data_IF_630724371845
#
_entry.id   IF_630724371845
#
_cell.length_a   1.000
_cell.length_b   1.000
_cell.length_c   1.000
_cell.angle_alpha   90.00
_cell.angle_beta   90.00
_cell.angle_gamma   90.00
#
_symmetry.space_group_name_H-M   'P 1'
#
loop_
_entity.id
_entity.type
_entity.pdbx_description
1 polymer ?
#
# COMPACT_ATOMS: atom_id res chain seq x y z
N UNK A 1 -25.32 -41.97 -6.98
CA UNK A 1 -25.56 -40.65 -5.70
C UNK A 1 -23.80 -40.27 -5.90
N UNK A 2 -23.73 -39.15 -6.45
CA UNK A 2 -22.65 -37.91 -6.92
C UNK A 2 -22.10 -37.05 -5.30
N UNK A 3 -20.92 -37.26 -4.66
CA UNK A 3 -20.35 -36.30 -3.89
C UNK A 3 -20.14 -35.41 -4.21
N UNK A 4 -20.95 -34.28 -4.25
CA UNK A 4 -20.79 -33.20 -4.33
C UNK A 4 -19.41 -32.48 -2.95
N UNK A 5 -18.86 -32.20 -3.48
CA UNK A 5 -17.28 -31.92 -2.47
C UNK A 5 -16.94 -30.28 -3.04
N UNK A 6 -18.46 -29.69 -2.86
CA UNK A 6 -17.88 -28.47 -3.16
C UNK A 6 -18.03 -27.24 -1.81
N UNK A 7 -17.09 -27.84 -0.96
CA UNK A 7 -16.72 -27.49 0.54
C UNK A 7 -14.88 -27.63 0.66
N UNK A 8 -14.13 -27.37 -0.76
CA UNK A 8 -12.92 -27.93 -0.38
C UNK A 8 -12.14 -26.60 -1.10
N UNK A 9 -12.31 -25.40 -1.51
CA UNK A 9 -11.65 -24.20 -1.90
C UNK A 9 -10.63 -23.93 -1.04
N UNK A 10 -10.87 -23.99 0.35
CA UNK A 10 -9.94 -23.63 1.25
C UNK A 10 -9.67 -24.89 2.19
N UNK A 11 -9.12 -26.10 1.51
CA UNK A 11 -8.32 -26.93 2.04
C UNK A 11 -6.92 -26.43 2.67
N UNK A 12 -7.05 -26.14 4.34
CA UNK A 12 -5.94 -26.08 4.99
C UNK A 12 -4.64 -26.42 4.74
N UNK A 13 -4.59 -27.77 4.42
CA UNK A 13 -3.73 -28.88 3.63
C UNK A 13 -3.11 -28.05 2.52
N UNK A 14 -3.75 -27.92 1.29
CA UNK A 14 -3.19 -27.36 0.35
C UNK A 14 -2.25 -25.94 0.81
N UNK A 15 -3.40 -24.96 1.39
CA UNK A 15 -2.42 -23.48 1.97
C UNK A 15 -1.32 -23.73 2.91
N UNK A 16 -1.20 -25.14 3.47
CA UNK A 16 -0.03 -25.10 4.30
C UNK A 16 1.14 -26.03 3.41
N UNK A 17 0.62 -26.56 2.30
CA UNK A 17 1.95 -26.98 1.16
C UNK A 17 2.23 -25.92 0.07
N UNK A 18 1.52 -24.57 -0.36
CA UNK A 18 1.58 -23.63 -0.68
C UNK A 18 2.69 -22.16 0.15
N UNK A 19 2.48 -22.41 1.96
CA UNK A 19 2.96 -21.64 2.19
C UNK A 19 4.25 -22.07 2.47
N UNK A 20 4.84 -23.58 1.82
CA UNK A 20 6.02 -24.05 2.41
C UNK A 20 6.65 -23.52 1.15
N UNK A 21 6.57 -22.96 -0.22
CA UNK A 21 6.55 -22.19 -1.20
C UNK A 21 7.08 -20.90 -1.28
N UNK A 22 6.39 -20.14 -0.26
CA UNK A 22 6.63 -18.68 0.29
C UNK A 22 7.72 -18.55 0.94
N UNK A 23 8.60 -19.87 1.65
CA UNK A 23 9.72 -19.78 2.53
C UNK A 23 10.59 -18.96 1.97
N UNK A 24 11.24 -19.14 0.75
CA UNK A 24 12.83 -18.35 0.28
C UNK A 24 11.71 -17.11 0.53
N UNK A 25 10.79 -16.67 0.39
CA UNK A 25 10.61 -15.22 -0.11
C UNK A 25 9.73 -14.46 1.00
N UNK A 26 10.28 -14.86 2.34
CA UNK A 26 9.89 -14.19 3.46
C UNK A 26 10.39 -13.04 3.10
N UNK A 27 11.32 -12.30 3.25
CA UNK A 27 11.99 -11.15 3.05
C UNK A 27 11.17 -10.02 2.66
N UNK A 28 11.15 -10.59 0.67
CA UNK A 28 9.52 -10.00 0.00
C UNK A 28 8.41 -10.03 0.68
N UNK A 29 7.93 -10.67 1.45
CA UNK A 29 6.50 -10.88 1.95
C UNK A 29 6.29 -9.57 3.01
N UNK A 30 7.50 -9.71 4.33
CA UNK A 30 7.53 -8.98 5.29
C UNK A 30 8.20 -7.55 4.79
N UNK A 31 8.70 -7.32 3.98
CA UNK A 31 8.82 -6.25 3.02
C UNK A 31 7.61 -5.36 2.51
N UNK A 32 6.83 -6.35 1.47
CA UNK A 32 5.32 -5.50 1.44
C UNK A 32 4.61 -5.16 2.24
N UNK A 33 4.28 -6.14 3.53
CA UNK A 33 3.66 -5.42 4.55
C UNK A 33 4.30 -4.51 5.12
N UNK A 34 5.30 -4.65 5.69
CA UNK A 34 6.05 -2.89 6.21
C UNK A 34 5.54 -1.93 5.20
N UNK A 35 5.66 -1.87 3.87
CA UNK A 35 5.31 -0.65 2.81
C UNK A 35 3.65 -0.58 2.78
N UNK A 36 2.85 -1.33 3.11
CA UNK A 36 1.54 -1.28 3.37
C UNK A 36 1.37 -0.65 4.43
N UNK A 37 1.93 -1.17 5.59
CA UNK A 37 1.55 -0.18 6.85
C UNK A 37 1.83 1.32 6.61
N UNK A 38 3.23 1.57 5.98
CA UNK A 38 3.64 2.87 5.74
C UNK A 38 2.71 3.88 4.79
N UNK A 39 2.46 3.03 3.54
CA UNK A 39 1.12 3.79 2.88
C UNK A 39 -0.12 3.86 3.43
N UNK A 40 -0.54 2.92 4.92
CA UNK A 40 -1.57 3.38 5.34
C UNK A 40 -1.89 4.77 6.08
N UNK A 41 -0.50 5.02 6.94
CA UNK A 41 0.08 6.27 7.24
C UNK A 41 -0.43 7.59 6.30
N UNK A 42 0.33 7.14 4.79
CA UNK A 42 0.09 8.99 4.12
C UNK A 42 -1.07 8.96 3.74
N UNK A 43 -2.29 7.84 4.07
CA UNK A 43 -3.71 8.96 4.11
C UNK A 43 -4.00 9.94 5.05
N UNK A 44 -4.04 10.04 6.60
CA UNK A 44 -4.21 10.93 7.51
C UNK A 44 -2.65 11.86 6.90
N UNK A 45 -2.03 11.65 6.88
CA UNK A 45 -0.73 12.69 6.44
C UNK A 45 -1.15 13.57 5.41
N UNK A 46 -2.01 13.11 4.23
CA UNK A 46 -2.64 13.98 2.83
C UNK A 46 -3.96 14.36 3.46
N UNK A 47 -4.99 14.33 4.39
CA UNK A 47 -5.74 14.98 5.34
C UNK A 47 -4.98 16.35 5.65
N UNK A 48 -4.17 15.89 6.79
CA UNK A 48 -3.51 16.81 7.67
C UNK A 48 -3.04 18.19 6.40
N UNK A 49 -2.19 17.99 5.49
CA UNK A 49 -1.94 18.94 4.47
C UNK A 49 -2.86 19.43 3.55
N UNK A 50 -3.79 19.40 3.36
CA UNK A 50 -4.82 19.96 2.86
C UNK A 50 -5.42 20.61 3.74
N UNK A 51 -6.12 20.21 4.83
CA UNK A 51 -6.50 20.96 6.26
C UNK A 51 -5.78 22.24 6.55
N UNK A 52 -4.06 22.05 6.38
CA UNK A 52 -3.62 23.64 6.69
C UNK A 52 -2.92 24.25 5.32
N UNK A 53 -3.68 23.35 3.99
CA UNK A 53 -3.93 24.71 2.99
C UNK A 53 -5.11 25.31 3.18
N UNK A 54 -5.78 24.71 3.15
CA UNK A 54 -7.74 25.50 3.46
C UNK A 54 -7.47 26.62 5.32
N UNK A 55 -7.46 25.91 6.24
CA UNK A 55 -7.30 27.11 7.38
C UNK A 55 -6.51 27.51 7.27
N UNK A 56 -5.28 27.84 6.81
CA UNK A 56 -3.75 28.68 7.35
C UNK A 56 -3.54 29.15 6.11
N UNK A 57 -3.87 28.51 4.64
CA UNK A 57 -2.68 29.33 3.46
C UNK A 57 -5.02 29.98 2.71
N UNK A 58 -5.37 29.61 2.61
CA UNK A 58 -6.64 29.97 1.89
C UNK A 58 -7.17 31.22 2.94
N UNK A 59 -7.36 31.40 4.02
CA UNK A 59 -8.04 31.99 4.87
C UNK A 59 -7.16 33.29 4.90
N UNK A 60 -6.01 33.35 5.45
CA UNK A 60 -5.38 34.10 5.33
C UNK A 60 -4.70 35.12 4.14
N UNK A 61 -4.90 34.49 2.75
CA UNK A 61 -4.90 34.83 1.81
C UNK A 61 -2.98 34.75 1.41
N UNK A 62 -2.55 33.86 2.04
CA UNK A 62 -1.20 33.56 1.55
C UNK A 62 -0.64 32.96 0.36
N UNK A 63 -0.97 32.88 -0.89
CA UNK A 63 -0.51 32.75 -2.07
C UNK A 63 0.55 32.03 -2.38
N UNK A 64 1.85 32.71 -1.03
CA UNK A 64 3.05 32.13 -1.54
C UNK A 64 3.27 30.52 -0.29
N UNK A 65 2.71 30.67 0.38
CA UNK A 65 2.45 29.78 1.63
C UNK A 65 1.88 27.82 0.75
N UNK A 66 1.05 29.28 0.24
CA UNK A 66 -0.17 28.11 -0.46
C UNK A 66 0.69 27.15 -1.55
N UNK A 67 1.48 27.90 -2.35
CA UNK A 67 2.39 26.92 -3.26
C UNK A 67 3.38 26.08 -2.63
N UNK A 68 3.74 26.14 -1.69
CA UNK A 68 4.55 25.35 -1.07
C UNK A 68 4.06 24.28 -0.56
N UNK A 69 2.94 24.55 0.26
CA UNK A 69 1.63 23.38 0.28
C UNK A 69 1.36 22.34 -0.70
N UNK A 70 1.04 22.87 -1.42
CA UNK A 70 0.83 22.35 -2.93
C UNK A 70 1.71 21.65 -3.62
N UNK A 71 2.84 22.07 -3.24
CA UNK A 71 3.97 21.46 -4.08
C UNK A 71 4.54 20.43 -3.11
N UNK A 72 4.51 20.47 -2.02
CA UNK A 72 5.14 19.16 -0.80
C UNK A 72 3.85 18.00 -0.69
N UNK A 73 2.41 18.57 -1.55
CA UNK A 73 1.45 17.33 -1.61
C UNK A 73 1.74 16.53 -3.14
N UNK A 74 1.98 17.43 -3.93
CA UNK A 74 2.64 16.62 -5.18
C UNK A 74 4.24 15.87 -4.87
N UNK A 75 4.88 16.34 -4.17
CA UNK A 75 5.98 15.27 -3.69
C UNK A 75 5.95 14.14 -3.39
N UNK A 76 4.69 14.74 -2.03
CA UNK A 76 4.37 13.46 -1.30
C UNK A 76 3.18 12.16 -2.18
N UNK A 77 2.37 12.63 -3.12
CA UNK A 77 2.00 12.14 -4.41
C UNK A 77 2.73 10.88 -5.10
N UNK A 78 3.60 11.83 -5.45
CA UNK A 78 4.72 10.88 -6.14
C UNK A 78 5.69 9.61 -5.12
N UNK A 79 6.04 10.68 -4.08
CA UNK A 79 6.69 9.19 -3.20
C UNK A 79 5.45 8.21 -2.82
N UNK A 80 4.07 8.31 -2.58
CA UNK A 80 2.89 7.49 -2.37
C UNK A 80 2.69 6.74 -3.69
N UNK A 81 2.80 6.82 -4.67
CA UNK A 81 2.92 6.36 -6.03
C UNK A 81 3.92 5.40 -6.29
N UNK A 82 5.64 6.12 -5.95
CA UNK A 82 6.43 5.19 -5.93
C UNK A 82 7.01 4.06 -5.20
N UNK A 83 6.22 4.32 -3.45
CA UNK A 83 5.76 3.03 -2.52
C UNK A 83 4.86 2.14 -3.46
N UNK A 84 3.55 2.58 -3.66
CA UNK A 84 2.65 1.72 -4.19
C UNK A 84 3.13 0.91 -5.24
N UNK A 85 4.14 0.97 -6.23
CA UNK A 85 4.64 0.46 -7.72
C UNK A 85 5.48 -0.57 -6.93
N UNK A 86 6.20 -0.26 -5.95
CA UNK A 86 7.04 -1.23 -5.62
C UNK A 86 6.19 -2.36 -4.75
N UNK A 87 5.66 -2.03 -3.79
CA UNK A 87 4.51 -2.86 -3.14
C UNK A 87 3.79 -3.77 -4.19
N UNK A 88 3.32 -3.00 -5.33
CA UNK A 88 2.91 -4.14 -6.21
C UNK A 88 3.93 -4.95 -7.73
N UNK A 89 5.08 -4.32 -7.46
CA UNK A 89 6.03 -5.27 -8.27
C UNK A 89 6.51 -6.32 -6.88
N UNK A 90 6.37 -6.13 -5.86
CA UNK A 90 6.59 -7.04 -5.32
C UNK A 90 5.82 -8.12 -4.95
N UNK A 91 4.46 -7.78 -5.08
CA UNK A 91 3.70 -8.92 -4.81
C UNK A 91 3.54 -9.46 -6.27
N UNK A 92 3.62 -8.91 -7.61
CA UNK A 92 3.54 -9.31 -8.81
C UNK A 92 4.95 -10.39 -8.94
N UNK A 93 6.07 -10.25 -8.44
CA UNK A 93 7.00 -10.94 -8.68
C UNK A 93 7.48 -12.46 -7.84
N UNK A 94 6.54 -11.84 -5.87
CA UNK A 94 6.32 -13.13 -5.65
C UNK A 94 4.89 -14.36 -6.15
N UNK A 95 4.00 -13.17 -6.91
CA UNK A 95 3.05 -14.38 -7.40
C UNK A 95 3.60 -14.79 -8.62
N UNK A 96 4.44 -14.79 -9.61
CA UNK A 96 5.39 -15.08 -10.78
C UNK A 96 6.62 -16.09 -10.48
N UNK A 97 7.13 -16.12 -8.82
CA UNK A 97 7.98 -16.73 -8.51
C UNK A 97 7.55 -18.15 -7.56
N UNK A 98 6.10 -17.97 -7.81
CA UNK A 98 5.57 -20.03 -7.28
C UNK A 98 5.05 -20.43 -8.37
#
# INVERSE_FOLDING_TARGET
>A
MSKEVTGKAIDSLVLRRTMKYVRPFRVAFYSTAMITIFLSFMAPVRTYLVKIAVDDKIQFGDIEGLKKIILLLVGLLCLHAFMQFLQSYMANWLGQSV
#
